data_IF_589658351985
#
_entry.id   IF_589658351985
#
_cell.length_a   1.000
_cell.length_b   1.000
_cell.length_c   1.000
_cell.angle_alpha   90.00
_cell.angle_beta   90.00
_cell.angle_gamma   90.00
#
_symmetry.space_group_name_H-M   'P 1'
#
loop_
_entity.id
_entity.type
_entity.pdbx_description
1 polymer ?
#
# COMPACT_ATOMS: atom_id res chain seq x y z
N UNK A 1 -23.82 7.62 12.37
CA UNK A 1 -23.39 6.85 11.29
C UNK A 1 -22.24 7.90 10.80
N UNK A 2 -20.86 7.67 10.88
CA UNK A 2 -20.08 8.43 10.09
C UNK A 2 -20.39 8.92 8.40
N UNK A 3 -20.81 9.78 7.75
CA UNK A 3 -20.48 9.97 6.44
C UNK A 3 -18.67 10.37 6.18
N UNK A 4 -18.44 9.30 6.57
CA UNK A 4 -16.94 9.52 5.63
C UNK A 4 -17.20 9.21 4.45
N UNK A 5 -17.10 10.13 3.62
CA UNK A 5 -16.82 9.69 2.13
C UNK A 5 -15.13 9.45 1.72
N UNK A 6 -14.84 8.45 1.93
CA UNK A 6 -13.75 7.83 1.46
C UNK A 6 -13.76 8.29 0.19
N UNK A 7 -12.42 9.74 -0.14
CA UNK A 7 -12.21 10.12 -1.09
C UNK A 7 -11.35 8.71 -1.78
N UNK A 8 -11.40 8.16 -2.38
CA UNK A 8 -11.22 6.85 -3.37
C UNK A 8 -10.47 7.59 -4.18
N UNK A 9 -9.09 7.15 -4.26
CA UNK A 9 -8.25 7.88 -5.56
C UNK A 9 -8.69 7.32 -6.50
N UNK A 10 -10.22 7.95 -7.54
CA UNK A 10 -10.44 7.44 -8.44
C UNK A 10 -9.92 7.49 -9.41
N UNK A 11 -8.75 6.57 -9.83
CA UNK A 11 -8.12 6.58 -11.06
C UNK A 11 -8.97 6.51 -12.02
N UNK A 12 -9.30 7.94 -13.00
CA UNK A 12 -10.10 7.62 -14.14
C UNK A 12 -9.62 7.31 -15.23
N UNK A 13 -9.60 6.32 -15.49
CA UNK A 13 -9.03 5.99 -16.80
C UNK A 13 -10.00 6.31 -18.02
N UNK A 14 -9.81 7.48 -18.62
CA UNK A 14 -11.16 7.99 -19.67
C UNK A 14 -9.96 7.09 -20.88
N UNK A 15 -10.60 6.47 -21.74
CA UNK A 15 -10.29 5.48 -22.99
C UNK A 15 -11.22 6.26 -23.91
N UNK A 16 -10.57 7.06 -24.57
CA UNK A 16 -10.19 7.89 -26.04
C UNK A 16 -9.66 7.37 -27.59
N UNK A 17 -10.48 6.56 -28.18
CA UNK A 17 -9.75 5.82 -29.06
C UNK A 17 -10.07 7.14 -30.23
N UNK A 18 -8.46 7.65 -31.35
CA UNK A 18 -8.82 7.95 -32.19
C UNK A 18 -7.27 8.05 -32.61
N UNK A 19 -7.93 7.60 -33.78
CA UNK A 19 -6.29 7.46 -35.01
C UNK A 19 -6.46 8.90 -35.29
N UNK A 20 -5.11 9.16 -35.67
CA UNK A 20 -4.19 10.09 -36.34
C UNK A 20 -2.99 10.58 -36.80
N UNK A 21 -1.98 9.57 -37.28
CA UNK A 21 -0.61 9.68 -37.22
C UNK A 21 -0.64 11.44 -38.22
N UNK A 22 0.87 12.04 -37.32
CA UNK A 22 1.43 12.95 -37.58
C UNK A 22 2.64 13.54 -37.36
N UNK A 23 3.83 12.88 -37.72
CA UNK A 23 4.83 12.91 -37.45
C UNK A 23 5.64 14.37 -37.50
N UNK A 24 5.78 15.04 -35.87
CA UNK A 24 6.37 16.22 -35.85
C UNK A 24 7.54 15.74 -34.51
N UNK A 25 8.55 16.23 -35.85
CA UNK A 25 10.15 16.13 -34.54
C UNK A 25 9.90 17.33 -33.95
N UNK A 26 9.58 17.48 -32.54
CA UNK A 26 9.76 18.24 -31.43
C UNK A 26 10.91 18.41 -30.68
N UNK A 27 12.00 19.59 -30.57
CA UNK A 27 13.14 19.36 -29.88
C UNK A 27 12.60 19.74 -28.58
N UNK A 28 13.26 19.00 -27.65
CA UNK A 28 12.82 19.32 -26.42
C UNK A 28 14.07 20.63 -25.56
N UNK A 29 13.71 21.95 -25.45
CA UNK A 29 14.18 22.31 -24.37
C UNK A 29 12.98 22.55 -23.83
N UNK A 30 13.51 21.96 -22.33
CA UNK A 30 12.84 21.85 -20.97
C UNK A 30 12.92 23.74 -20.38
N UNK A 31 11.75 24.44 -20.86
CA UNK A 31 11.66 25.54 -19.78
C UNK A 31 10.68 24.80 -18.65
N UNK A 32 11.30 24.37 -17.62
CA UNK A 32 10.40 23.86 -16.40
C UNK A 32 9.10 25.59 -15.89
N UNK A 33 8.07 24.96 -16.61
CA UNK A 33 7.07 26.09 -16.08
C UNK A 33 6.46 25.76 -14.58
N UNK A 34 6.86 26.78 -13.62
CA UNK A 34 6.58 26.58 -12.27
C UNK A 34 5.35 26.35 -11.82
N UNK A 35 4.32 26.05 -13.29
CA UNK A 35 2.88 25.46 -13.01
C UNK A 35 2.08 24.47 -12.99
N UNK A 36 3.25 23.88 -13.41
CA UNK A 36 2.97 22.52 -13.99
C UNK A 36 2.28 21.58 -13.08
N UNK A 37 1.18 20.80 -13.21
CA UNK A 37 0.20 19.98 -12.25
C UNK A 37 0.86 18.89 -12.10
N UNK A 38 1.51 18.44 -13.56
CA UNK A 38 2.39 16.96 -13.62
C UNK A 38 3.93 17.42 -13.57
N UNK A 39 4.66 16.79 -11.97
CA UNK A 39 6.03 16.92 -12.34
C UNK A 39 6.25 16.13 -12.50
N UNK A 40 6.33 14.51 -12.93
CA UNK A 40 6.80 13.19 -13.84
C UNK A 40 5.96 12.38 -14.65
N UNK A 41 6.60 12.10 -15.83
CA UNK A 41 6.13 11.25 -16.41
C UNK A 41 6.92 9.73 -16.97
N UNK A 42 6.58 8.82 -16.69
CA UNK A 42 7.76 7.49 -17.20
C UNK A 42 6.34 6.05 -17.35
N UNK A 43 6.70 5.63 -18.39
CA UNK A 43 5.74 4.37 -18.77
C UNK A 43 4.37 4.81 -18.97
N UNK A 44 3.52 4.36 -18.28
CA UNK A 44 1.82 4.63 -18.12
C UNK A 44 1.70 5.81 -17.15
N UNK A 45 2.84 6.20 -16.34
CA UNK A 45 2.57 7.10 -15.04
C UNK A 45 2.38 8.65 -15.44
N UNK A 46 1.62 9.04 -14.99
CA UNK A 46 2.02 10.29 -14.34
C UNK A 46 1.79 10.81 -12.60
N UNK A 47 3.13 11.16 -12.79
CA UNK A 47 2.88 11.92 -11.23
C UNK A 47 2.50 13.27 -10.88
N UNK A 48 1.57 13.75 -10.38
CA UNK A 48 0.98 14.72 -9.97
C UNK A 48 1.07 15.43 -8.54
N UNK A 49 1.65 16.58 -8.38
CA UNK A 49 1.76 17.61 -7.74
C UNK A 49 -0.04 17.73 -7.39
N UNK A 50 -0.26 18.03 -5.61
CA UNK A 50 -1.09 18.05 -5.16
C UNK A 50 -1.03 19.20 -4.27
N UNK A 51 -1.77 20.40 -4.10
CA UNK A 51 -1.76 21.38 -3.03
C UNK A 51 -2.36 20.54 -1.77
N UNK A 52 -2.39 21.18 -0.97
CA UNK A 52 -2.93 21.16 0.62
C UNK A 52 -3.38 22.26 0.96
N UNK A 53 -4.68 21.93 0.39
CA UNK A 53 -5.54 23.28 0.97
C UNK A 53 -5.89 23.13 2.08
N UNK A 54 -6.12 24.34 2.91
CA UNK A 54 -6.31 24.37 4.36
C UNK A 54 -5.34 23.82 5.59
N UNK A 55 -4.04 23.65 4.99
CA UNK A 55 -2.80 23.34 5.55
C UNK A 55 -2.46 24.21 6.61
N UNK A 56 -2.46 26.02 6.08
CA UNK A 56 -2.12 27.06 6.80
C UNK A 56 -3.09 27.10 8.14
N UNK A 57 -4.25 26.91 7.93
CA UNK A 57 -5.57 27.20 9.40
C UNK A 57 -5.01 26.13 10.24
N UNK A 58 -4.28 24.71 10.15
CA UNK A 58 -4.13 23.93 10.93
C UNK A 58 -3.54 24.24 12.16
N UNK A 59 -3.29 24.42 13.41
CA UNK A 59 -3.28 24.18 14.61
C UNK A 59 -1.98 23.63 14.62
N UNK A 60 -0.82 24.28 15.41
CA UNK A 60 0.55 23.55 15.82
C UNK A 60 0.28 21.89 16.60
N UNK A 61 -0.73 21.68 16.73
CA UNK A 61 -1.24 19.97 17.58
C UNK A 61 -1.43 19.55 16.54
N UNK A 62 -1.97 19.98 15.45
CA UNK A 62 -2.86 19.06 14.45
C UNK A 62 -1.76 18.70 13.33
N UNK A 63 -0.95 19.79 13.38
CA UNK A 63 0.36 19.50 12.60
C UNK A 63 1.63 18.55 12.99
N UNK A 64 1.45 18.77 14.33
CA UNK A 64 2.45 17.33 14.73
C UNK A 64 2.24 15.98 15.07
N UNK A 65 0.48 15.84 15.59
CA UNK A 65 -0.27 14.95 14.91
C UNK A 65 -0.22 14.68 14.00
N UNK A 66 -0.60 15.10 12.72
CA UNK A 66 0.29 14.31 11.15
C UNK A 66 1.27 14.60 11.10
N UNK A 67 2.47 14.89 11.69
CA UNK A 67 3.89 14.69 11.56
C UNK A 67 4.06 12.95 12.48
N UNK A 68 3.72 12.83 13.50
CA UNK A 68 3.51 11.56 14.23
C UNK A 68 2.96 10.36 13.74
N UNK A 69 2.02 10.72 13.10
CA UNK A 69 1.04 9.76 12.28
C UNK A 69 1.81 9.31 11.18
N UNK A 70 2.27 10.19 10.26
CA UNK A 70 3.16 9.85 9.13
C UNK A 70 4.62 9.23 9.27
N UNK A 71 5.12 9.57 10.24
CA UNK A 71 6.32 8.75 10.97
C UNK A 71 6.24 7.05 11.54
N UNK A 72 4.86 7.23 12.01
CA UNK A 72 4.61 5.61 12.28
C UNK A 72 3.84 5.49 10.86
N UNK A 73 3.96 5.67 9.85
CA UNK A 73 3.49 4.99 8.55
C UNK A 73 4.51 4.83 7.70
N UNK A 74 5.44 5.53 7.73
CA UNK A 74 6.83 4.70 7.32
C UNK A 74 7.83 4.45 7.82
N UNK A 75 7.78 3.93 9.04
CA UNK A 75 8.39 2.77 9.47
C UNK A 75 7.59 1.42 9.74
N UNK A 76 6.61 1.23 8.81
CA UNK A 76 5.78 -0.10 8.38
C UNK A 76 5.74 0.02 6.59
N UNK A 77 6.32 1.03 6.21
CA UNK A 77 6.35 1.02 4.73
C UNK A 77 6.71 -0.65 3.72
N UNK A 78 7.67 -1.16 4.35
CA UNK A 78 8.33 -2.02 4.34
C UNK A 78 7.59 -3.34 4.29
N UNK A 79 6.89 -3.38 5.28
CA UNK A 79 5.71 -4.56 5.36
C UNK A 79 4.99 -5.12 4.19
N UNK A 80 4.90 -3.80 3.22
CA UNK A 80 3.92 -4.27 2.04
C UNK A 80 4.31 -4.66 0.88
N UNK A 81 6.03 -4.19 0.69
CA UNK A 81 7.01 -4.62 -0.18
C UNK A 81 7.18 -6.33 -0.11
N UNK A 82 7.23 -6.37 1.20
CA UNK A 82 7.73 -7.94 1.41
C UNK A 82 6.24 -9.01 1.32
N UNK A 83 4.94 -8.06 1.63
CA UNK A 83 3.75 -8.92 1.54
C UNK A 83 3.34 -8.97 0.10
N UNK A 84 3.71 -8.08 -1.29
CA UNK A 84 3.69 -8.14 -2.72
C UNK A 84 4.64 -9.19 -2.98
N UNK A 85 5.92 -9.38 -2.53
CA UNK A 85 6.85 -10.75 -2.97
C UNK A 85 7.89 -10.74 -1.69
N UNK A 86 8.32 -11.77 -1.00
CA UNK A 86 9.59 -11.60 -0.84
C UNK A 86 10.77 -11.02 -0.82
N UNK A 87 10.72 -11.28 -2.10
CA UNK A 87 12.10 -10.74 -2.80
C UNK A 87 12.18 -8.81 -3.24
N UNK A 88 11.02 -8.71 -2.92
CA UNK A 88 11.11 -7.02 -3.48
C UNK A 88 11.85 -6.34 -2.50
N UNK A 89 12.38 -6.15 -1.14
CA UNK A 89 12.64 -5.35 -0.56
C UNK A 89 14.29 -5.67 -1.18
N UNK A 90 14.77 -7.24 -1.58
CA UNK A 90 16.40 -7.41 -1.82
C UNK A 90 16.61 -6.33 -3.48
N UNK A 91 16.08 -6.06 -4.01
CA UNK A 91 15.59 -5.17 -5.13
C UNK A 91 15.26 -4.08 -4.95
N UNK A 92 14.62 -3.80 -4.27
CA UNK A 92 14.90 -2.15 -3.55
C UNK A 92 15.74 -1.71 -3.44
N UNK A 93 16.79 -2.61 -2.12
CA UNK A 93 18.00 -2.00 -1.90
C UNK A 93 18.65 -1.91 -3.20
N UNK A 94 18.56 -3.28 -3.81
CA UNK A 94 19.31 -2.61 -5.20
C UNK A 94 19.97 -1.45 -5.75
N UNK A 95 18.14 -0.87 -6.53
CA UNK A 95 18.20 -0.16 -7.28
C UNK A 95 18.32 1.17 -6.26
N UNK A 96 17.57 1.46 -5.06
CA UNK A 96 18.18 2.61 -4.74
C UNK A 96 19.77 2.60 -4.38
N UNK A 97 20.85 1.66 -3.92
CA UNK A 97 21.94 1.56 -4.13
C UNK A 97 22.83 2.44 -5.64
N UNK A 98 21.95 1.35 -6.12
CA UNK A 98 22.45 1.95 -7.90
C UNK A 98 22.29 3.29 -8.51
N UNK A 99 21.17 4.00 -7.91
CA UNK A 99 20.40 5.14 -8.13
C UNK A 99 20.88 6.31 -7.55
N UNK A 100 21.77 5.87 -6.25
CA UNK A 100 22.40 6.91 -5.18
C UNK A 100 23.73 6.74 -5.33
N UNK A 101 24.11 5.85 -6.35
CA UNK A 101 25.84 5.78 -6.44
C UNK A 101 26.51 7.06 -7.58
N UNK A 102 27.68 7.52 -6.87
CA UNK A 102 28.10 8.70 -8.19
C UNK A 102 28.88 7.42 -8.93
N UNK A 103 29.32 6.44 -9.28
CA UNK A 103 29.94 5.72 -9.59
C UNK A 103 28.87 5.03 -11.40
N UNK A 104 27.89 5.11 -11.05
CA UNK A 104 27.11 4.75 -12.64
C UNK A 104 27.12 5.82 -13.63
N UNK A 105 27.71 5.18 -15.15
CA UNK A 105 27.39 6.14 -15.87
C UNK A 105 26.14 6.18 -16.87
N UNK A 106 25.31 7.40 -16.50
CA UNK A 106 24.31 7.85 -16.92
C UNK A 106 24.45 7.92 -18.45
N UNK A 107 25.02 7.92 -19.12
CA UNK A 107 25.19 8.18 -20.63
C UNK A 107 25.01 6.76 -21.08
N UNK A 108 25.02 5.83 -20.25
CA UNK A 108 24.90 4.50 -21.59
C UNK A 108 23.45 4.14 -21.74
N UNK A 109 23.36 3.67 -22.82
CA UNK A 109 22.24 3.69 -23.92
C UNK A 109 20.73 2.50 -22.92
N UNK A 110 21.28 1.96 -21.84
CA UNK A 110 20.83 0.64 -21.12
C UNK A 110 20.10 1.86 -19.81
N UNK A 111 20.42 2.88 -19.37
CA UNK A 111 20.73 3.55 -18.02
C UNK A 111 19.00 3.84 -18.17
N UNK A 112 18.59 4.73 -19.16
CA UNK A 112 16.84 5.46 -19.05
C UNK A 112 15.76 3.85 -19.15
N UNK A 113 15.83 3.25 -19.52
CA UNK A 113 15.40 1.82 -18.87
C UNK A 113 15.43 1.10 -18.04
N UNK A 114 16.81 1.34 -17.08
CA UNK A 114 17.05 0.77 -15.16
C UNK A 114 15.98 1.92 -14.84
N UNK A 115 15.87 3.26 -15.01
CA UNK A 115 15.77 4.35 -14.32
C UNK A 115 14.07 4.57 -14.35
N UNK A 116 14.06 3.97 -15.37
CA UNK A 116 12.16 3.81 -15.62
C UNK A 116 11.70 2.54 -15.05
N UNK A 117 12.40 1.68 -14.89
CA UNK A 117 12.21 -0.18 -14.47
C UNK A 117 12.04 0.41 -12.61
N UNK A 118 13.34 1.07 -12.08
CA UNK A 118 12.82 1.45 -10.69
C UNK A 118 11.76 2.27 -10.32
N UNK A 119 11.55 3.62 -11.13
CA UNK A 119 10.50 4.25 -10.69
C UNK A 119 8.99 3.12 -10.93
N UNK A 120 8.91 2.25 -12.21
CA UNK A 120 7.77 1.67 -11.90
C UNK A 120 7.82 1.18 -10.79
N UNK A 121 8.89 -0.12 -10.35
CA UNK A 121 9.24 -0.98 -9.04
C UNK A 121 8.79 0.06 -7.44
N UNK A 122 9.24 1.34 -7.45
CA UNK A 122 8.97 1.81 -6.31
C UNK A 122 7.67 2.08 -6.47
N UNK A 123 6.98 2.93 -7.48
CA UNK A 123 5.65 3.32 -7.39
C UNK A 123 4.27 2.21 -7.25
N UNK A 124 4.55 0.63 -7.32
CA UNK A 124 3.75 -0.58 -7.21
C UNK A 124 4.53 -1.00 -6.13
N UNK A 125 5.29 -0.90 -4.97
CA UNK A 125 5.55 -1.14 -4.15
C UNK A 125 6.31 -2.99 -4.14
N UNK A 126 7.09 -2.67 -5.37
CA UNK A 126 7.32 -4.41 -6.06
C UNK A 126 7.53 -4.18 -7.04
N UNK A 127 8.14 -5.56 -7.61
CA UNK A 127 8.50 -6.05 -9.17
C UNK A 127 7.20 -6.47 -10.26
N UNK A 128 5.84 -6.27 -9.51
CA UNK A 128 4.89 -6.37 -9.90
C UNK A 128 3.94 -5.19 -10.40
N UNK A 129 3.21 -5.32 -11.61
CA UNK A 129 2.83 -3.57 -12.08
C UNK A 129 1.57 -4.03 -10.80
N UNK A 130 1.53 -2.54 -10.41
CA UNK A 130 0.25 -1.79 -9.29
C UNK A 130 -0.76 -2.49 -9.45
N UNK A 131 -1.33 -2.11 -10.90
CA UNK A 131 -3.28 -2.63 -11.63
C UNK A 131 -3.51 -4.34 -11.75
N UNK A 132 -2.39 -4.38 -12.99
CA UNK A 132 -2.66 -5.73 -13.39
C UNK A 132 -1.98 -6.85 -12.98
N UNK A 133 -0.92 -6.68 -11.96
CA UNK A 133 -0.41 -7.78 -11.22
C UNK A 133 0.72 -8.54 -11.78
N UNK A 134 1.08 -8.08 -12.82
CA UNK A 134 2.35 -8.92 -13.73
C UNK A 134 3.62 -7.94 -13.84
N UNK A 135 4.57 -9.49 -13.76
CA UNK A 135 6.02 -8.70 -13.42
C UNK A 135 6.26 -7.57 -14.20
N UNK A 136 6.70 -6.09 -13.87
CA UNK A 136 7.19 -5.49 -14.91
C UNK A 136 8.55 -5.90 -15.16
N UNK A 137 8.68 -5.69 -16.79
CA UNK A 137 9.54 -5.97 -17.68
C UNK A 137 11.21 -5.34 -17.93
N UNK A 138 12.13 -5.52 -17.30
CA UNK A 138 12.96 -4.76 -16.88
C UNK A 138 13.45 -3.88 -18.41
N UNK A 139 13.59 -3.92 -19.34
CA UNK A 139 13.87 -3.27 -20.16
C UNK A 139 15.43 -3.06 -20.61
N UNK A 140 16.62 -3.70 -19.58
CA UNK A 140 17.73 -3.83 -19.84
C UNK A 140 18.00 -5.36 -19.96
N UNK A 141 19.97 -5.06 -20.10
CA UNK A 141 20.06 -7.00 -20.27
C UNK A 141 20.65 -7.13 -19.13
N UNK A 142 20.44 -8.64 -18.67
CA UNK A 142 21.39 -9.26 -17.24
C UNK A 142 22.80 -8.68 -17.18
N UNK A 143 23.61 -8.73 -18.20
CA UNK A 143 24.73 -8.43 -17.76
C UNK A 143 24.77 -6.70 -17.32
N UNK A 144 23.96 -5.88 -18.07
CA UNK A 144 23.92 -4.08 -17.80
C UNK A 144 23.77 -4.29 -16.16
N UNK A 145 22.66 -5.22 -15.74
CA UNK A 145 22.21 -5.53 -14.34
C UNK A 145 23.63 -5.79 -13.30
N UNK A 146 24.13 -7.02 -14.00
CA UNK A 146 25.22 -7.04 -13.00
C UNK A 146 26.73 -6.03 -13.11
N UNK A 147 27.02 -5.70 -14.18
CA UNK A 147 27.47 -4.50 -14.35
C UNK A 147 26.95 -3.36 -12.91
N UNK A 148 26.22 -2.53 -13.26
CA UNK A 148 25.39 -1.40 -12.11
C UNK A 148 25.79 -2.03 -10.94
N UNK A 149 25.36 -3.15 -10.58
CA UNK A 149 25.81 -3.76 -9.05
C UNK A 149 26.93 -3.81 -8.67
N UNK A 150 27.87 -4.07 -9.30
CA UNK A 150 29.09 -3.89 -9.36
C UNK A 150 29.74 -2.74 -9.09
N UNK A 151 29.30 -1.98 -10.34
CA UNK A 151 29.53 -0.14 -10.26
C UNK A 151 29.21 0.62 -8.82
N UNK A 152 28.05 -0.07 -8.47
CA UNK A 152 27.60 0.51 -7.35
C UNK A 152 27.97 -0.10 -5.91
N UNK A 153 28.81 -0.39 -6.54
CA UNK A 153 29.81 -1.73 -5.07
C UNK A 153 28.91 -2.44 -3.86
N UNK A 154 28.15 -2.85 -4.50
CA UNK A 154 27.20 -3.49 -3.70
C UNK A 154 27.44 -5.15 -3.42
N UNK A 155 28.32 -5.77 -4.58
CA UNK A 155 29.39 -7.24 -4.85
C UNK A 155 30.42 -6.81 -4.23
N UNK A 156 30.78 -7.79 -2.95
CA UNK A 156 31.70 -8.19 -2.58
C UNK A 156 31.79 -9.11 -2.15
N UNK A 157 32.95 -9.91 -1.10
CA UNK A 157 33.62 -11.42 -0.79
C UNK A 157 32.22 -12.20 -0.49
N UNK A 158 31.95 -11.56 0.66
CA UNK A 158 30.83 -12.05 1.63
C UNK A 158 29.53 -11.65 1.04
N UNK A 159 28.99 -10.77 -0.07
CA UNK A 159 27.42 -10.42 -0.13
C UNK A 159 27.79 -10.34 -1.79
N UNK A 160 26.78 -11.04 -2.60
CA UNK A 160 26.90 -10.93 -3.98
C UNK A 160 25.05 -11.09 -4.25
N UNK A 161 24.57 -10.17 -4.79
CA UNK A 161 22.96 -9.67 -5.13
C UNK A 161 22.62 -9.87 -6.31
N UNK A 162 23.99 -10.07 -7.18
CA UNK A 162 23.85 -10.74 -8.65
C UNK A 162 23.11 -12.21 -8.77
N UNK A 163 23.50 -13.15 -8.60
CA UNK A 163 22.48 -14.18 -8.77
C UNK A 163 20.94 -14.09 -8.33
N UNK A 164 20.56 -13.58 -7.08
CA UNK A 164 19.38 -13.54 -6.84
C UNK A 164 18.15 -12.89 -7.20
N UNK A 165 19.11 -11.42 -7.48
CA UNK A 165 18.50 -10.44 -8.09
C UNK A 165 18.11 -10.71 -10.03
N UNK A 166 19.10 -11.24 -10.25
CA UNK A 166 18.80 -12.04 -11.60
C UNK A 166 17.87 -12.76 -11.98
N UNK A 167 17.95 -13.79 -10.89
CA UNK A 167 17.06 -14.61 -11.10
C UNK A 167 15.31 -13.93 -11.04
N UNK A 168 14.64 -12.97 -9.85
CA UNK A 168 13.42 -12.18 -9.44
C UNK A 168 13.21 -11.42 -10.95
N UNK A 169 14.21 -10.40 -11.13
CA UNK A 169 14.12 -10.01 -12.67
C UNK A 169 13.68 -10.72 -13.96
N UNK A 170 14.84 -11.48 -14.45
CA UNK A 170 14.62 -11.61 -15.95
C UNK A 170 14.17 -13.40 -15.65
N UNK A 171 14.00 -13.83 -14.36
CA UNK A 171 13.54 -15.42 -14.43
C UNK A 171 12.14 -15.35 -14.60
N UNK A 172 11.56 -16.56 -14.49
CA UNK A 172 10.03 -17.00 -14.71
C UNK A 172 8.97 -17.23 -13.45
N UNK A 173 9.96 -17.11 -12.20
CA UNK A 173 9.27 -17.93 -11.01
C UNK A 173 8.29 -16.74 -10.67
N UNK A 174 8.51 -15.37 -10.85
CA UNK A 174 7.70 -14.50 -10.00
C UNK A 174 6.48 -13.68 -11.47
N UNK A 175 5.68 -14.24 -11.88
CA UNK A 175 5.52 -13.58 -12.67
C UNK A 175 4.07 -13.41 -12.71
N UNK A 176 3.12 -13.36 -11.91
CA UNK A 176 2.40 -12.58 -11.29
C UNK A 176 2.15 -12.48 -9.70
N UNK A 177 1.75 -11.86 -9.22
CA UNK A 177 1.53 -11.13 -7.18
C UNK A 177 0.68 -12.26 -7.08
N UNK A 178 -0.60 -11.99 -7.76
CA UNK A 178 -1.82 -12.92 -7.64
C UNK A 178 -2.10 -13.57 -8.66
N UNK A 179 -2.34 -15.10 -8.55
CA UNK A 179 -2.71 -15.45 -9.96
C UNK A 179 -3.84 -16.14 -9.22
N UNK A 180 -4.89 -16.14 -10.19
CA UNK A 180 -6.27 -17.09 -9.62
C UNK A 180 -6.43 -17.70 -11.35
N UNK A 181 -5.71 -18.17 -12.33
CA UNK A 181 -6.30 -18.60 -13.08
C UNK A 181 -6.85 -20.12 -13.21
N UNK A 182 -7.61 -20.57 -14.01
CA UNK A 182 -7.97 -22.07 -13.87
C UNK A 182 -7.32 -22.81 -13.70
N UNK A 183 -7.18 -23.77 -12.90
CA UNK A 183 -6.68 -24.89 -13.09
C UNK A 183 -5.06 -25.26 -11.88
N UNK A 184 -4.92 -24.21 -11.38
CA UNK A 184 -3.67 -23.72 -10.22
C UNK A 184 -3.97 -23.81 -9.54
N UNK A 185 -3.31 -23.65 -8.19
CA UNK A 185 -3.24 -23.79 -7.27
C UNK A 185 -2.88 -22.46 -6.81
N UNK A 186 -4.08 -21.45 -6.38
CA UNK A 186 -3.83 -20.02 -6.53
C UNK A 186 -2.92 -19.19 -5.79
N UNK A 187 -2.73 -20.03 -4.39
CA UNK A 187 -1.57 -19.66 -3.33
C UNK A 187 -0.19 -19.69 -3.82
N UNK A 188 -0.24 -21.32 -3.94
CA UNK A 188 1.45 -21.63 -4.22
C UNK A 188 1.91 -20.81 -6.12
N UNK A 189 0.73 -20.74 -6.78
CA UNK A 189 1.37 -19.96 -7.94
C UNK A 189 1.26 -18.36 -7.91
N UNK A 190 0.75 -17.46 -6.98
CA UNK A 190 1.04 -16.70 -6.47
C UNK A 190 2.01 -16.05 -6.13
N UNK A 191 2.95 -15.09 -6.51
CA UNK A 191 4.22 -14.27 -5.65
C UNK A 191 4.44 -13.88 -4.66
N UNK A 192 2.54 -13.56 -3.96
CA UNK A 192 2.29 -12.80 -2.70
C UNK A 192 3.67 -13.46 -1.82
N UNK A 193 3.51 -12.65 -0.34
CA UNK A 193 4.59 -13.71 0.71
C UNK A 193 3.51 -13.63 2.13
N UNK A 194 1.98 -13.73 1.66
CA UNK A 194 1.51 -14.27 2.87
C UNK A 194 1.28 -15.73 3.49
N UNK A 195 1.40 -16.64 1.92
CA UNK A 195 1.58 -18.04 2.35
C UNK A 195 2.89 -18.61 1.80
N UNK A 196 3.78 -19.64 2.43
CA UNK A 196 4.95 -20.05 2.61
C UNK A 196 4.69 -21.50 2.47
N UNK A 197 4.88 -22.19 1.04
CA UNK A 197 4.62 -23.50 1.50
C UNK A 197 3.45 -24.79 1.93
N UNK A 198 1.56 -23.67 1.51
CA UNK A 198 0.92 -23.97 1.83
C UNK A 198 -0.15 -23.51 0.59
N UNK A 199 -0.71 -24.64 0.34
CA UNK A 199 -1.96 -24.81 -0.37
C UNK A 199 -3.39 -23.97 -0.35
N UNK A 200 -3.63 -23.65 -1.35
CA UNK A 200 -5.02 -22.99 -1.47
C UNK A 200 -6.43 -23.85 -0.14
N UNK A 201 -6.44 -24.82 -0.45
CA UNK A 201 -7.29 -26.24 0.43
C UNK A 201 -6.89 -25.72 1.80
N UNK A 202 -5.41 -26.29 2.09
CA UNK A 202 -4.46 -26.33 3.67
C UNK A 202 -4.80 -25.21 4.16
N UNK A 203 -4.70 -23.92 3.52
CA UNK A 203 -4.95 -22.32 4.07
C UNK A 203 -6.67 -22.71 3.84
N UNK A 204 -7.40 -22.61 3.69
CA UNK A 204 -8.79 -22.42 4.05
C UNK A 204 -9.16 -23.73 5.00
N UNK A 205 -8.67 -24.64 4.90
CA UNK A 205 -9.12 -25.60 6.13
C UNK A 205 -8.34 -25.01 7.00
N UNK A 206 -7.86 -24.67 7.44
CA UNK A 206 -6.72 -23.79 8.64
C UNK A 206 -7.73 -22.97 9.07
N UNK A 207 -8.26 -21.74 8.39
CA UNK A 207 -9.08 -21.45 8.98
C UNK A 207 -10.26 -21.55 9.45
N UNK A 208 -10.91 -22.34 8.35
CA UNK A 208 -12.24 -22.44 8.80
C UNK A 208 -12.44 -23.31 10.50
N UNK A 209 -10.97 -24.18 10.76
CA UNK A 209 -11.02 -24.67 12.15
C UNK A 209 -10.85 -24.44 13.21
N UNK A 210 -10.43 -22.51 12.69
CA UNK A 210 -10.33 -21.84 13.56
C UNK A 210 -12.34 -21.44 14.63
N UNK A 211 -12.83 -20.76 13.46
CA UNK A 211 -14.91 -20.99 13.28
C UNK A 211 -15.02 -22.37 13.08
N UNK A 212 -14.97 -23.11 13.64
CA UNK A 212 -15.86 -24.29 13.26
C UNK A 212 -17.57 -24.93 13.28
N UNK A 213 -17.61 -23.58 14.05
CA UNK A 213 -19.69 -23.22 14.34
C UNK A 213 -19.89 -22.53 13.81
N UNK A 214 -19.13 -21.41 12.55
CA UNK A 214 -19.34 -20.45 11.48
C UNK A 214 -20.37 -19.54 12.41
N UNK A 215 -19.57 -18.87 13.57
CA UNK A 215 -20.05 -17.78 14.03
C UNK A 215 -19.82 -16.63 12.90
N UNK A 216 -21.00 -15.70 13.64
CA UNK A 216 -20.66 -14.33 12.52
C UNK A 216 -20.05 -13.30 13.07
N UNK A 217 -19.55 -13.06 14.75
CA UNK A 217 -19.36 -12.57 15.65
C UNK A 217 -18.21 -12.77 15.53
N UNK A 218 -17.08 -13.26 14.94
CA UNK A 218 -15.66 -13.32 14.83
C UNK A 218 -14.81 -12.60 14.44
N UNK A 219 -13.20 -12.33 15.22
CA UNK A 219 -11.99 -11.45 14.72
C UNK A 219 -11.96 -11.91 13.04
N UNK A 220 -11.07 -11.29 12.34
CA UNK A 220 -10.94 -11.74 11.06
C UNK A 220 -9.25 -12.34 11.07
N UNK A 221 -9.92 -13.69 11.68
CA UNK A 221 -8.40 -14.61 11.44
C UNK A 221 -7.80 -14.29 10.01
N UNK A 222 -6.19 -14.57 10.50
CA UNK A 222 -5.60 -14.44 9.55
C UNK A 222 -4.83 -12.87 8.94
N UNK A 223 -5.88 -11.84 9.09
CA UNK A 223 -5.53 -10.79 8.66
C UNK A 223 -4.33 -10.39 8.90
N UNK A 224 -3.70 -9.96 10.07
CA UNK A 224 -2.20 -9.66 10.18
C UNK A 224 -0.82 -10.47 10.51
N UNK A 225 -0.99 -12.30 9.73
CA UNK A 225 -0.62 -13.09 9.73
C UNK A 225 0.04 -13.80 8.00
N UNK A 226 1.38 -14.39 8.60
CA UNK A 226 1.74 -14.81 7.53
C UNK A 226 1.59 -16.66 7.49
N UNK A 227 0.72 -17.39 6.74
CA UNK A 227 0.56 -18.71 6.49
C UNK A 227 1.69 -18.99 6.69
N UNK A 228 2.40 -20.43 7.12
CA UNK A 228 3.68 -21.30 6.83
C UNK A 228 3.35 -22.48 7.17
N UNK A 229 4.12 -23.11 6.52
CA UNK A 229 4.52 -24.65 6.26
C UNK A 229 5.33 -25.25 7.43
N UNK A 230 5.66 -25.38 8.16
CA UNK A 230 7.02 -25.85 8.84
C UNK A 230 7.02 -27.47 9.51
N UNK A 231 7.91 -27.90 9.00
CA UNK A 231 8.38 -29.64 8.94
C UNK A 231 6.43 -30.22 9.24
N UNK A 232 6.05 -29.52 7.75
CA UNK A 232 4.42 -30.12 7.58
C UNK A 232 3.28 -29.78 8.27
N UNK A 233 3.68 -29.01 9.60
CA UNK A 233 2.38 -28.09 10.57
C UNK A 233 2.25 -27.02 9.65
N UNK A 234 1.20 -26.28 9.88
CA UNK A 234 0.94 -25.21 9.52
C UNK A 234 1.15 -24.16 10.68
N UNK A 235 2.02 -22.28 10.80
CA UNK A 235 2.16 -21.87 11.45
C UNK A 235 1.42 -20.64 11.17
N UNK A 236 1.25 -20.00 12.17
CA UNK A 236 0.56 -18.73 11.70
C UNK A 236 2.34 -17.50 12.45
N UNK A 237 2.83 -16.58 11.52
CA UNK A 237 3.63 -16.26 12.07
C UNK A 237 2.71 -14.71 11.94
N UNK A 238 2.80 -13.80 12.96
CA UNK A 238 1.82 -12.85 13.49
C UNK A 238 3.02 -11.37 13.17
N UNK A 239 2.38 -10.47 12.82
CA UNK A 239 2.75 -9.41 12.35
C UNK A 239 2.64 -8.19 13.91
N UNK A 240 3.77 -7.81 14.65
CA UNK A 240 3.31 -7.33 16.13
C UNK A 240 4.77 -7.34 16.34
N UNK A 241 4.81 -6.61 17.58
CA UNK A 241 6.35 -6.61 18.13
C UNK A 241 6.22 -7.97 19.12
N UNK A 242 7.48 -8.01 19.10
CA UNK A 242 8.11 -9.41 19.46
C UNK A 242 7.68 -10.81 18.24
N UNK A 243 7.44 -10.28 17.29
CA UNK A 243 6.53 -10.59 16.14
C UNK A 243 7.43 -10.50 15.08
N UNK A 244 6.78 -10.70 13.70
CA UNK A 244 7.37 -10.24 12.64
C UNK A 244 6.97 -8.98 12.12
N UNK A 245 8.19 -8.06 11.53
CA UNK A 245 9.13 -7.06 11.58
C UNK A 245 9.10 -6.17 12.37
N UNK A 246 9.51 -7.17 13.95
CA UNK A 246 9.49 -6.17 15.55
C UNK A 246 9.79 -4.68 15.95
N UNK A 247 11.05 -5.02 14.92
CA UNK A 247 11.44 -3.31 15.07
C UNK A 247 11.39 -2.29 14.21
N UNK A 248 9.94 -2.74 13.40
CA UNK A 248 9.11 -1.58 12.44
C UNK A 248 8.03 -1.09 13.27
N UNK A 249 7.94 -2.39 13.83
CA UNK A 249 6.46 -1.80 14.86
C UNK A 249 6.55 -1.07 15.99
N UNK A 250 8.05 -1.83 16.56
CA UNK A 250 8.11 -0.97 17.95
C UNK A 250 8.50 0.61 17.47
N UNK A 251 8.80 1.03 16.10
CA UNK A 251 9.06 2.59 15.97
C UNK A 251 7.56 2.88 15.32
N UNK A 252 6.83 2.38 14.71
CA UNK A 252 5.62 2.63 14.69
C UNK A 252 4.57 3.11 16.10
N UNK A 253 4.84 1.71 17.19
CA UNK A 253 4.28 2.32 18.14
C UNK A 253 5.13 3.48 18.88
N UNK A 254 6.64 4.02 19.17
CA UNK A 254 7.28 4.95 19.83
C UNK A 254 6.27 6.05 18.77
N UNK A 255 6.23 5.77 17.43
CA UNK A 255 5.59 7.33 17.03
C UNK A 255 3.83 7.48 17.37
N UNK A 256 3.17 6.26 16.82
CA UNK A 256 2.07 6.40 17.92
C UNK A 256 1.84 6.75 19.16
N UNK A 257 2.41 6.20 19.93
CA UNK A 257 2.49 6.82 21.14
C UNK A 257 2.56 8.72 21.51
N UNK A 258 3.46 9.11 20.50
CA UNK A 258 3.84 10.51 20.35
C UNK A 258 2.62 11.34 19.65
N UNK A 259 1.49 10.91 18.50
CA UNK A 259 0.46 11.37 18.05
C UNK A 259 -0.46 10.89 19.29
N UNK A 260 -0.58 9.71 19.99
CA UNK A 260 -1.39 9.91 21.41
C UNK A 260 -1.57 11.24 22.16
N UNK A 261 -0.18 11.54 22.14
CA UNK A 261 -0.58 12.73 23.38
C UNK A 261 -0.66 13.89 22.82
N UNK A 262 -0.93 14.20 21.26
CA UNK A 262 -1.02 15.18 20.95
C UNK A 262 -2.68 15.38 19.88
N UNK A 263 -3.07 14.22 20.47
CA UNK A 263 -4.66 13.56 19.59
C UNK A 263 -5.25 14.85 20.27
N UNK A 264 -6.37 15.15 19.23
CA UNK A 264 -7.09 16.53 19.15
C UNK A 264 -8.16 16.66 20.60
N UNK A 265 -8.69 15.38 20.61
CA UNK A 265 -9.93 15.04 21.60
C UNK A 265 -9.33 13.44 22.50
N UNK A 266 -10.12 13.26 23.55
CA UNK A 266 -9.97 11.70 24.03
C UNK A 266 -9.97 10.18 23.29
N UNK A 267 -11.34 10.93 22.99
CA UNK A 267 -11.90 9.73 21.68
C UNK A 267 -10.75 9.38 20.66
N UNK A 268 -10.26 10.38 20.19
CA UNK A 268 -8.73 10.17 19.21
C UNK A 268 -7.87 9.13 20.04
N UNK A 269 -7.31 9.82 20.94
CA UNK A 269 -6.42 9.33 21.59
C UNK A 269 -6.79 7.90 21.95
N UNK A 270 -7.87 7.71 22.50
CA UNK A 270 -8.29 6.06 22.88
C UNK A 270 -8.21 5.25 21.74
N UNK A 271 -8.47 5.43 20.78
CA UNK A 271 -8.49 4.59 19.77
C UNK A 271 -7.27 4.28 18.56
N UNK A 272 -6.04 5.61 18.80
CA UNK A 272 -4.58 5.32 18.86
C UNK A 272 -3.97 5.03 20.11
N UNK A 273 -4.73 4.57 21.04
CA UNK A 273 -4.01 3.63 22.38
C UNK A 273 -4.74 2.37 21.85
N UNK A 274 -5.76 2.10 21.29
CA UNK A 274 -5.97 0.87 21.17
C UNK A 274 -5.15 0.22 19.71
N UNK A 275 -4.92 0.97 18.50
CA UNK A 275 -3.89 0.47 17.88
C UNK A 275 -2.47 0.48 18.30
N UNK A 276 -1.76 0.99 19.40
CA UNK A 276 -0.67 0.51 19.84
C UNK A 276 -0.85 -0.27 20.72
N UNK A 277 -2.33 -0.97 21.31
CA UNK A 277 -2.09 -2.05 21.99
C UNK A 277 -2.30 -3.71 20.81
N UNK A 278 -3.26 -3.42 20.13
CA UNK A 278 -2.76 -4.15 18.71
C UNK A 278 -1.39 -4.50 18.59
N UNK A 279 -0.56 -3.39 17.99
CA UNK A 279 0.58 -3.67 17.08
C UNK A 279 1.76 -4.35 18.40
N UNK A 280 1.26 -4.27 19.52
CA UNK A 280 2.00 -4.88 20.61
C UNK A 280 1.36 -6.33 21.05
N UNK A 281 0.21 -6.56 21.01
CA UNK A 281 0.03 -7.88 21.25
C UNK A 281 -0.32 -8.67 20.01
N UNK A 282 -0.67 -8.35 18.78
CA UNK A 282 -1.23 -8.81 17.45
C UNK A 282 -2.65 -9.48 17.52
N UNK A 283 -3.81 -9.23 19.02
CA UNK A 283 -4.68 -9.23 18.61
C UNK A 283 -5.96 -8.79 18.12
N UNK A 284 -6.63 -9.47 17.54
CA UNK A 284 -7.32 -8.77 16.19
C UNK A 284 -8.37 -8.64 17.10
N UNK A 285 -8.83 -8.94 18.42
CA UNK A 285 -9.99 -8.38 18.98
C UNK A 285 -9.59 -6.54 19.79
N UNK A 286 -8.67 -6.71 19.84
CA UNK A 286 -7.96 -5.03 19.72
C UNK A 286 -7.70 -4.01 18.74
N UNK A 287 -7.72 -4.25 17.36
CA UNK A 287 -8.03 -4.37 16.18
C UNK A 287 -9.88 -3.83 15.61
N UNK A 288 -10.41 -4.62 16.23
CA UNK A 288 -11.79 -5.09 16.59
C UNK A 288 -12.34 -3.70 16.97
N UNK A 289 -12.16 -3.78 18.52
CA UNK A 289 -12.14 -2.24 19.16
C UNK A 289 -11.13 -0.83 18.93
N UNK A 290 -10.33 -1.00 17.88
CA UNK A 290 -9.48 0.41 17.25
C UNK A 290 -10.93 0.61 16.71
N UNK A 291 -11.35 -0.14 15.68
CA UNK A 291 -12.23 0.55 14.39
C UNK A 291 -13.47 0.31 15.14
N UNK A 292 -14.03 -0.09 15.76
CA UNK A 292 -15.47 1.03 16.87
C UNK A 292 -14.52 2.43 17.12
N UNK A 293 -13.81 2.48 18.02
CA UNK A 293 -13.79 4.03 18.42
C UNK A 293 -13.18 4.73 17.53
N UNK A 294 -12.37 4.23 16.08
CA UNK A 294 -12.16 5.48 15.46
C UNK A 294 -13.56 5.71 14.75
N UNK A 295 -14.25 4.78 13.93
CA UNK A 295 -15.67 5.26 13.72
C UNK A 295 -16.32 5.64 13.94
N UNK A 296 -16.43 5.94 15.77
CA UNK A 296 -17.05 6.57 16.29
C UNK A 296 -16.89 7.94 17.09
N UNK A 297 -15.34 8.10 16.23
CA UNK A 297 -14.52 9.69 16.70
C UNK A 297 -15.19 10.35 15.13
N UNK A 298 -15.94 11.61 15.13
CA UNK A 298 -16.27 11.75 13.89
C UNK A 298 -16.30 13.56 14.04
N UNK A 299 -15.18 13.98 14.83
CA UNK A 299 -15.51 15.82 15.50
C UNK A 299 -13.61 15.92 15.07
N UNK A 300 -13.00 15.03 14.82
CA UNK A 300 -11.72 15.47 14.52
C UNK A 300 -11.46 16.47 13.15
N UNK A 301 -10.21 16.54 12.64
CA UNK A 301 -9.67 17.40 11.92
C UNK A 301 -9.02 16.96 11.05
N UNK A 302 -7.74 16.13 12.02
CA UNK A 302 -7.51 14.98 11.25
C UNK A 302 -7.77 13.60 11.56
N UNK A 303 -7.37 12.61 10.50
CA UNK A 303 -7.72 11.70 10.42
C UNK A 303 -6.94 10.66 9.69
N UNK A 304 -7.17 9.01 9.95
CA UNK A 304 -6.26 8.48 9.65
C UNK A 304 -6.16 7.12 9.74
N UNK A 305 -6.10 6.19 8.77
CA UNK A 305 -5.97 4.80 8.29
C UNK A 305 -4.21 4.18 8.77
N UNK A 306 -4.45 3.34 9.65
CA UNK A 306 -3.56 2.80 9.62
C UNK A 306 -3.00 1.18 10.37
N UNK A 307 -2.67 -0.02 9.64
CA UNK A 307 -2.66 -1.27 9.65
C UNK A 307 -2.90 -2.00 8.43
N UNK A 308 -3.71 -3.59 9.02
CA UNK A 308 -3.08 -4.38 7.93
C UNK A 308 -4.88 -4.35 7.53
N UNK A 309 -5.57 -4.15 6.64
CA UNK A 309 -6.42 -2.97 6.13
C UNK A 309 -7.34 -4.07 4.77
N UNK A 310 -6.57 -4.14 3.64
CA UNK A 310 -7.39 -4.74 2.56
C UNK A 310 -6.99 -5.92 2.12
N UNK A 311 -7.84 -6.77 1.89
CA UNK A 311 -7.41 -8.12 1.80
C UNK A 311 -7.61 -8.58 0.35
N UNK A 312 -8.18 -7.65 -0.63
CA UNK A 312 -8.68 -8.27 -1.94
C UNK A 312 -6.99 -8.71 -2.50
N UNK A 313 -6.08 -8.13 -1.78
CA UNK A 313 -4.77 -8.92 -3.24
C UNK A 313 -4.74 -10.24 -2.24
N UNK A 314 -4.75 -10.65 -1.34
CA UNK A 314 -4.96 -11.97 -0.72
C UNK A 314 -5.77 -13.06 -1.61
N UNK A 315 -5.24 -13.70 -2.48
CA UNK A 315 -6.23 -14.61 -3.45
C UNK A 315 -7.55 -15.30 -2.22
N UNK A 316 -7.41 -16.20 -1.29
CA UNK A 316 -8.57 -16.28 -0.93
C UNK A 316 -9.02 -15.45 0.32
N UNK A 317 -8.92 -14.13 0.24
CA UNK A 317 -9.55 -12.97 1.11
C UNK A 317 -9.42 -12.53 2.35
N UNK A 318 -8.00 -13.70 3.35
CA UNK A 318 -7.73 -13.53 4.79
C UNK A 318 -6.88 -12.59 5.08
N UNK A 319 -5.71 -12.19 4.58
CA UNK A 319 -4.44 -11.33 4.52
C UNK A 319 -4.56 -10.07 4.53
N UNK A 320 -4.38 -8.98 5.30
CA UNK A 320 -4.66 -7.73 5.18
C UNK A 320 -3.21 -7.48 4.95
N UNK A 321 -2.96 -6.33 3.89
CA UNK A 321 -2.48 -5.35 3.49
C UNK A 321 -2.01 -4.28 4.03
N UNK A 322 -0.57 -4.13 4.59
CA UNK A 322 -0.15 -2.85 5.43
C UNK A 322 -0.72 -2.24 4.53
N UNK A 323 -1.17 -1.16 5.26
CA UNK A 323 -1.61 0.50 4.70
C UNK A 323 -1.61 1.95 5.68
N UNK A 324 -1.43 2.52 5.30
CA UNK A 324 -1.49 3.76 5.86
C UNK A 324 -1.93 5.12 5.17
N UNK A 325 -2.95 5.70 5.38
CA UNK A 325 -3.19 7.00 4.96
C UNK A 325 -3.66 8.12 5.91
N UNK A 326 -2.86 9.30 6.28
CA UNK A 326 -2.97 9.96 6.97
C UNK A 326 -4.04 11.66 6.06
N UNK A 327 -5.07 12.25 6.67
CA UNK A 327 -5.52 13.53 5.91
C UNK A 327 -5.87 13.74 7.18
N UNK A 328 -6.20 14.94 6.27
CA UNK A 328 -7.02 16.09 7.16
C UNK A 328 -8.48 16.91 6.70
N UNK A 329 -9.25 17.36 6.86
CA UNK A 329 -10.48 17.85 6.62
C UNK A 329 -10.39 19.04 5.59
N UNK A 330 -10.77 19.09 4.44
CA UNK A 330 -10.42 20.80 3.79
C UNK A 330 -12.04 21.83 4.35
N UNK A 331 -11.88 22.80 4.47
CA UNK A 331 -13.19 23.23 5.45
C UNK A 331 -14.04 23.42 4.42
N UNK A 332 -13.61 24.11 3.45
CA UNK A 332 -13.60 24.69 2.27
C UNK A 332 -14.99 23.82 1.31
N UNK A 333 -14.58 22.46 0.93
CA UNK A 333 -14.98 20.81 0.72
C UNK A 333 -16.09 20.46 1.55
N UNK A 334 -15.81 20.24 2.96
CA UNK A 334 -16.40 20.17 4.37
C UNK A 334 -17.95 21.24 4.54
N UNK A 335 -17.68 22.10 4.04
CA UNK A 335 -18.96 23.26 3.81
C UNK A 335 -19.91 22.63 2.53
N UNK A 336 -19.29 22.14 1.62
CA UNK A 336 -20.11 22.01 0.53
C UNK A 336 -20.82 20.79 0.19
N UNK A 337 -20.00 20.15 0.74
CA UNK A 337 -20.35 18.59 1.65
C UNK A 337 -21.65 18.64 2.37
N UNK A 338 -22.06 19.95 3.75
CA UNK A 338 -22.55 19.31 4.30
C UNK A 338 -24.32 20.32 4.14
N UNK A 339 -23.86 20.54 2.98
CA UNK A 339 -25.22 21.41 1.92
C UNK A 339 -25.83 20.45 1.25
N UNK A 340 -24.73 19.38 0.81
CA UNK A 340 -25.38 18.23 -0.30
C UNK A 340 -26.26 17.34 0.83
N UNK A 341 -25.39 17.02 2.38
CA UNK A 341 -26.15 16.42 3.10
C UNK A 341 -27.45 16.12 3.96
N UNK A 342 -27.53 18.22 4.13
CA UNK A 342 -28.88 18.46 4.61
C UNK A 342 -29.84 18.26 3.76
N UNK A 343 -29.91 18.33 2.15
CA UNK A 343 -30.48 17.61 0.92
C UNK A 343 -30.57 16.93 0.74
N UNK A 344 -30.24 15.67 1.65
CA UNK A 344 -29.78 14.34 0.97
C UNK A 344 -31.25 13.85 0.49
N UNK A 345 -32.54 13.29 1.64
CA UNK A 345 -33.66 13.57 1.58
C UNK A 345 -34.63 14.06 -0.11
N UNK A 346 -34.35 15.35 -0.20
CA UNK A 346 -34.60 15.74 -1.24
C UNK A 346 -33.91 14.88 -2.59
N UNK A 347 -32.42 14.73 -2.71
CA UNK A 347 -31.93 14.06 -3.88
C UNK A 347 -32.44 12.63 -4.18
N UNK A 348 -32.70 12.14 -2.59
CA UNK A 348 -33.49 10.46 -2.17
C UNK A 348 -35.07 10.26 -3.26
N UNK A 349 -36.12 11.99 -2.91
CA UNK A 349 -37.42 12.16 -3.39
C UNK A 349 -37.23 12.41 -4.76
N UNK A 350 -36.23 12.76 -4.91
CA UNK A 350 -36.48 13.01 -6.89
C UNK A 350 -35.53 12.28 -7.77
N UNK A 351 -34.87 10.77 -6.83
CA UNK A 351 -34.44 9.78 -7.60
C UNK A 351 -35.23 9.11 -8.43
N UNK A 352 -34.89 8.79 -10.05
CA UNK A 352 -35.96 7.90 -10.56
C UNK A 352 -36.08 6.64 -10.20
N UNK A 353 -35.99 6.52 -9.09
CA UNK A 353 -36.27 4.58 -8.94
C UNK A 353 -37.56 4.62 -7.93
N UNK A 354 -37.98 3.21 -8.39
CA UNK A 354 -39.61 3.57 -7.73
C UNK A 354 -39.73 3.70 -6.40
N UNK A 355 -40.85 4.23 -5.69
CA UNK A 355 -41.37 4.46 -4.33
C UNK A 355 -40.67 3.09 -3.47
N UNK A 356 -41.16 2.36 -3.90
CA UNK A 356 -40.79 0.89 -2.98
C UNK A 356 -39.48 0.73 -2.88
N UNK A 357 -38.82 1.30 -3.55
CA UNK A 357 -36.91 0.78 -3.56
C UNK A 357 -36.64 1.85 -2.59
N UNK A 358 -37.30 3.36 -2.16
CA UNK A 358 -36.53 4.63 -2.09
C UNK A 358 -36.44 3.99 -0.29
N UNK A 359 -35.38 4.93 0.27
CA UNK A 359 -35.21 4.59 1.88
C UNK A 359 -35.80 5.99 2.52
N UNK A 360 -36.53 5.45 3.55
CA UNK A 360 -36.56 7.24 4.66
C UNK A 360 -35.36 7.63 5.35
N UNK A 361 -35.21 8.50 5.25
CA UNK A 361 -34.30 8.71 6.51
C UNK A 361 -34.21 8.29 8.06
#
# INVERSE_FOLDING_TARGET
>A
MKNSFILGIGIIAASTLSCSRSDSTISSSSKTNQNSVVIDTFADIQVLKYDLPGWDELIPKQKELIYYLSEAANYGRDIIWDQNCKENLLVRKCLEAILSSPNIDKSVREYPALETYAKRVFFSNGIHHHYNEVKIEPGFSKEYWAKVLTDAALVSKDYNPIPPTTEVIFGNKYQKRTNKAEGVDMLLASSMNFYEGVSAEEAQQFYQNMNPAKQKEVPSFGLNSKLTKQNGVLVEKVWKVGGMYSAALEKCVENLKKAQNVAENPSQAKAIGLLIDYYQTGDLKKFDEFNIAWVSDNSTVVDFIHGFIEVYIDPIGKKGSFESAIQYRDPEATKKMKDIAENAQWFEDQSPIPAAYKKSK
#
